data_IF_391204898971
#
_entry.id   IF_391204898971
#
_cell.length_a   1.000
_cell.length_b   1.000
_cell.length_c   1.000
_cell.angle_alpha   90.00
_cell.angle_beta   90.00
_cell.angle_gamma   90.00
#
_symmetry.space_group_name_H-M   'P 1'
#
loop_
_entity.id
_entity.type
_entity.pdbx_description
1 polymer ?
#
# COMPACT_ATOMS: atom_id res chain seq x y z
N UNK A 1 -8.13 12.04 -12.97
CA UNK A 1 -6.97 11.83 -14.09
C UNK A 1 -6.86 11.79 -15.28
N UNK A 2 -7.28 12.91 -16.24
CA UNK A 2 -7.62 12.78 -17.76
C UNK A 2 -6.23 12.24 -18.18
N UNK A 3 -6.72 11.16 -19.59
CA UNK A 3 -5.60 11.35 -20.78
C UNK A 3 -6.41 10.98 -21.70
N UNK A 4 -5.70 10.60 -22.90
CA UNK A 4 -7.06 10.52 -24.40
C UNK A 4 -5.89 11.69 -25.52
N UNK A 5 -6.57 12.43 -26.39
CA UNK A 5 -6.24 13.50 -27.31
C UNK A 5 -5.50 14.70 -26.34
N UNK A 6 -4.26 14.99 -26.59
CA UNK A 6 -3.71 16.30 -25.86
C UNK A 6 -4.55 17.47 -26.35
N UNK A 7 -5.08 18.00 -27.77
CA UNK A 7 -5.83 18.64 -27.78
C UNK A 7 -7.06 18.85 -27.27
N UNK A 8 -7.67 17.89 -26.35
CA UNK A 8 -9.16 17.98 -26.12
C UNK A 8 -8.62 18.75 -24.37
N UNK A 9 -7.49 18.90 -24.15
CA UNK A 9 -7.45 19.08 -22.65
C UNK A 9 -7.65 20.48 -22.23
N UNK A 10 -7.50 21.75 -23.45
CA UNK A 10 -7.45 22.71 -22.74
C UNK A 10 -9.10 23.22 -22.85
N UNK A 11 -9.47 22.41 -23.36
CA UNK A 11 -11.43 22.78 -23.46
C UNK A 11 -12.21 21.99 -22.15
N UNK A 12 -11.09 21.19 -21.60
CA UNK A 12 -12.16 20.14 -20.80
C UNK A 12 -11.51 20.93 -19.36
N UNK A 13 -10.21 21.39 -19.40
CA UNK A 13 -9.52 21.97 -18.29
C UNK A 13 -9.90 22.86 -17.37
N UNK A 14 -10.34 23.79 -17.71
CA UNK A 14 -11.02 24.67 -16.73
C UNK A 14 -12.70 24.04 -15.47
N UNK A 15 -13.22 23.16 -16.82
CA UNK A 15 -13.72 23.06 -16.18
C UNK A 15 -13.80 21.76 -14.59
N UNK A 16 -11.99 20.57 -15.18
CA UNK A 16 -11.96 19.73 -14.35
C UNK A 16 -11.23 20.32 -13.11
N UNK A 17 -10.60 21.10 -13.31
CA UNK A 17 -9.72 21.78 -12.31
C UNK A 17 -11.08 22.80 -11.45
N UNK A 18 -11.87 23.33 -11.83
CA UNK A 18 -13.12 24.30 -10.88
C UNK A 18 -13.41 22.86 -10.19
N UNK A 19 -14.02 21.70 -10.62
CA UNK A 19 -14.37 20.44 -9.87
C UNK A 19 -13.64 19.59 -8.40
N UNK A 20 -12.66 19.88 -9.18
CA UNK A 20 -11.73 18.89 -8.46
C UNK A 20 -11.51 19.09 -7.18
N UNK A 21 -10.81 18.63 -6.24
CA UNK A 21 -10.21 18.88 -4.77
C UNK A 21 -8.91 19.82 -5.27
N UNK A 22 -8.44 20.15 -3.96
CA UNK A 22 -7.70 21.23 -3.89
C UNK A 22 -6.80 20.85 -2.88
N UNK A 23 -5.33 20.84 -3.18
CA UNK A 23 -4.31 20.63 -2.35
C UNK A 23 -3.46 21.55 -1.86
N UNK A 24 -2.90 22.23 -1.07
CA UNK A 24 -2.43 23.80 -0.97
C UNK A 24 -2.65 25.21 -2.29
N UNK A 25 -4.16 24.71 -2.73
CA UNK A 25 -4.73 26.01 -3.61
C UNK A 25 -3.81 25.19 -4.54
N UNK A 26 -3.23 24.08 -5.12
CA UNK A 26 -3.54 23.38 -6.47
C UNK A 26 -4.35 22.25 -6.74
N UNK A 27 -4.71 22.83 -7.85
CA UNK A 27 -6.03 21.64 -8.48
C UNK A 27 -5.42 20.03 -8.79
N UNK A 28 -5.89 18.88 -7.49
CA UNK A 28 -5.68 17.68 -7.86
C UNK A 28 -6.61 16.89 -9.50
N UNK A 29 -6.32 17.81 -10.45
CA UNK A 29 -5.83 17.18 -12.02
C UNK A 29 -5.32 17.87 -12.68
N UNK A 30 -5.04 16.84 -13.21
CA UNK A 30 -3.92 17.66 -14.39
C UNK A 30 -4.12 16.47 -15.47
N UNK A 31 -3.09 16.93 -16.67
CA UNK A 31 -3.06 16.16 -18.10
C UNK A 31 -1.87 14.91 -17.42
N UNK A 32 -2.30 13.67 -17.79
CA UNK A 32 -1.68 12.38 -17.68
C UNK A 32 -0.95 12.22 -18.57
N UNK A 33 -1.34 12.23 -19.81
CA UNK A 33 -0.91 11.55 -21.21
C UNK A 33 -2.05 10.83 -21.94
N UNK A 34 -1.51 10.63 -23.00
CA UNK A 34 -2.05 10.11 -24.30
C UNK A 34 -2.79 8.70 -24.22
N UNK A 35 -4.04 8.54 -24.58
CA UNK A 35 -4.80 7.52 -24.96
C UNK A 35 -5.21 6.72 -23.60
N UNK A 36 -5.09 5.94 -23.06
CA UNK A 36 -5.51 5.20 -22.31
C UNK A 36 -4.93 5.65 -21.15
N UNK A 37 -3.83 6.28 -21.12
CA UNK A 37 -2.90 7.03 -19.66
C UNK A 37 -3.67 7.38 -18.34
N UNK A 38 -4.74 8.10 -18.80
CA UNK A 38 -5.25 8.16 -17.32
C UNK A 38 -6.38 7.46 -17.02
N UNK A 39 -6.93 6.55 -17.46
CA UNK A 39 -7.69 4.87 -17.23
C UNK A 39 -6.48 3.94 -16.27
N UNK A 40 -5.31 3.98 -16.95
CA UNK A 40 -4.10 3.21 -16.80
C UNK A 40 -3.95 3.54 -15.09
N UNK A 41 -3.67 5.18 -14.97
CA UNK A 41 -2.73 5.63 -13.81
C UNK A 41 -3.99 5.54 -12.51
N UNK A 42 -5.01 5.56 -13.17
CA UNK A 42 -6.28 5.17 -11.88
C UNK A 42 -6.94 3.72 -11.66
N UNK A 43 -5.95 2.83 -12.16
CA UNK A 43 -6.27 1.24 -12.08
C UNK A 43 -5.14 1.19 -11.14
N UNK A 44 -3.62 1.71 -11.15
CA UNK A 44 -2.49 1.63 -10.44
C UNK A 44 -2.73 2.45 -8.98
N UNK A 45 -3.93 3.68 -9.09
CA UNK A 45 -4.23 4.15 -7.78
C UNK A 45 -5.09 3.21 -7.12
N UNK A 46 -5.87 1.98 -7.67
CA UNK A 46 -7.19 1.29 -6.93
C UNK A 46 -6.38 0.20 -6.55
N UNK A 47 -4.82 -0.42 -6.91
CA UNK A 47 -3.87 -1.65 -6.68
C UNK A 47 -3.08 -1.06 -5.15
N UNK A 48 -2.87 0.26 -5.35
CA UNK A 48 -2.23 1.17 -4.16
C UNK A 48 -3.42 1.15 -2.85
N UNK A 49 -4.37 1.48 -3.27
CA UNK A 49 -5.41 1.60 -2.53
C UNK A 49 -5.07 -0.03 -1.71
N UNK A 50 -5.62 -1.33 -2.51
CA UNK A 50 -5.73 -2.89 -1.75
C UNK A 50 -4.47 -2.99 -1.13
N UNK A 51 -3.20 -2.26 -1.71
CA UNK A 51 -2.25 -2.58 -0.52
C UNK A 51 -2.48 -1.47 1.07
N UNK A 52 -2.50 -0.42 0.43
CA UNK A 52 -2.72 0.19 1.98
C UNK A 52 -3.55 -0.23 2.89
N UNK A 53 -5.16 -0.34 2.10
CA UNK A 53 -5.79 -1.57 3.42
C UNK A 53 -5.11 -2.45 3.98
N UNK A 54 -4.43 -3.28 2.92
CA UNK A 54 -4.16 -4.65 3.42
C UNK A 54 -2.95 -4.58 4.30
N UNK A 55 -2.36 -3.34 4.56
CA UNK A 55 -1.08 -3.49 5.72
C UNK A 55 -1.67 -2.64 6.75
N UNK A 56 -2.91 -2.29 6.64
CA UNK A 56 -3.22 -1.71 7.85
C UNK A 56 -4.14 -2.71 7.87
N UNK A 57 -5.04 -3.29 7.82
CA UNK A 57 -5.55 -4.82 8.35
C UNK A 57 -4.66 -5.43 9.11
N UNK A 58 -3.08 -5.78 8.60
CA UNK A 58 -2.23 -6.46 9.09
C UNK A 58 -1.69 -5.98 10.44
N UNK A 59 -1.17 -4.66 10.78
CA UNK A 59 -1.03 -3.73 11.64
C UNK A 59 -2.05 -4.21 12.58
N UNK A 60 -3.78 -3.92 12.34
CA UNK A 60 -4.51 -4.10 13.12
C UNK A 60 -4.57 -5.67 13.60
N UNK A 61 -4.11 -6.46 13.09
CA UNK A 61 -4.25 -8.25 13.27
C UNK A 61 -3.51 -8.60 14.29
N UNK A 62 -1.64 -8.01 14.04
CA UNK A 62 -0.70 -7.77 15.17
C UNK A 62 -1.68 -7.37 16.24
N UNK A 63 -1.70 -5.64 16.60
CA UNK A 63 -2.51 -5.54 17.58
C UNK A 63 -3.39 -6.06 18.13
N UNK A 64 -4.37 -7.07 17.79
CA UNK A 64 -5.45 -7.24 18.40
C UNK A 64 -4.87 -9.06 18.68
N UNK A 65 -3.83 -9.76 18.15
CA UNK A 65 -3.56 -10.29 18.68
C UNK A 65 -2.45 -10.70 19.93
N UNK A 66 -1.72 -9.07 20.43
CA UNK A 66 -1.56 -8.75 21.48
C UNK A 66 -2.55 -8.24 22.58
N UNK A 67 -3.12 -8.85 22.14
CA UNK A 67 -4.88 -8.43 23.28
C UNK A 67 -5.08 -7.26 23.63
N UNK A 68 -4.89 -5.62 22.62
CA UNK A 68 -5.59 -4.24 22.29
C UNK A 68 -6.58 -4.74 21.99
N UNK A 69 -7.43 -3.61 22.98
CA UNK A 69 -8.78 -3.69 22.22
C UNK A 69 -9.34 -2.73 21.18
N UNK A 70 -10.28 -3.01 21.07
CA UNK A 70 -10.61 -1.85 19.68
C UNK A 70 -10.59 -0.15 20.06
N UNK A 71 -10.38 0.52 21.07
CA UNK A 71 -10.27 1.67 21.48
C UNK A 71 -9.07 2.33 21.73
N UNK A 72 -7.79 0.81 22.34
CA UNK A 72 -6.31 1.10 22.39
C UNK A 72 -5.83 1.05 20.77
N UNK A 73 -6.61 0.64 20.20
CA UNK A 73 -5.67 0.36 18.37
C UNK A 73 -6.64 1.50 17.81
N UNK A 74 -7.62 1.95 18.10
CA UNK A 74 -8.10 3.48 18.19
C UNK A 74 -7.16 4.54 18.34
N UNK A 75 -6.87 4.15 19.23
CA UNK A 75 -6.35 5.97 19.89
C UNK A 75 -4.66 5.80 19.41
N UNK A 76 -4.00 4.76 19.29
CA UNK A 76 -2.57 3.84 18.40
C UNK A 76 -2.81 4.80 16.76
N UNK A 77 -3.80 4.25 16.15
CA UNK A 77 -4.17 4.36 14.41
C UNK A 77 -4.43 6.49 14.61
N UNK A 78 -5.11 6.64 15.56
CA UNK A 78 -5.28 8.69 16.60
C UNK A 78 -3.92 9.15 16.08
N UNK A 79 -2.47 8.32 16.96
CA UNK A 79 -1.46 8.86 16.95
C UNK A 79 -0.46 8.73 15.46
N UNK A 80 -1.26 7.71 15.28
CA UNK A 80 -0.15 7.60 14.39
C UNK A 80 -0.90 8.59 12.64
N UNK A 81 -2.21 8.86 12.24
CA UNK A 81 -2.39 9.47 11.70
C UNK A 81 -2.15 11.12 12.14
N UNK A 82 -1.42 11.56 13.09
CA UNK A 82 -0.90 12.74 13.62
C UNK A 82 0.69 13.16 13.16
N UNK A 83 1.13 11.62 12.51
CA UNK A 83 2.27 11.62 11.99
C UNK A 83 2.84 11.14 10.52
N UNK A 84 3.83 10.68 10.21
CA UNK A 84 4.34 10.42 9.07
C UNK A 84 3.21 9.31 8.62
N UNK A 85 2.47 8.63 8.89
CA UNK A 85 1.06 8.22 8.20
C UNK A 85 -0.55 8.64 8.45
N UNK A 86 -0.29 9.90 8.10
CA UNK A 86 -1.17 11.17 8.02
C UNK A 86 -1.96 10.44 6.84
N UNK A 87 -3.12 10.45 6.86
CA UNK A 87 -4.08 9.54 5.67
C UNK A 87 -5.56 9.27 5.88
N UNK A 88 -5.98 9.44 4.67
CA UNK A 88 -7.55 9.04 5.06
C UNK A 88 -7.95 7.70 5.54
N UNK A 89 -7.18 6.69 4.87
CA UNK A 89 -7.27 5.79 5.47
C UNK A 89 -7.18 5.34 6.68
N UNK A 90 -5.76 5.94 7.48
CA UNK A 90 -5.16 5.36 9.10
C UNK A 90 -6.90 6.47 9.91
N UNK A 91 -7.05 7.32 9.04
CA UNK A 91 -8.09 8.61 9.65
C UNK A 91 -9.12 7.40 9.73
N UNK A 92 -9.81 7.29 9.12
CA UNK A 92 -11.25 6.42 8.61
C UNK A 92 -11.04 4.92 9.88
N UNK A 93 -9.65 4.44 9.38
CA UNK A 93 -9.75 3.24 10.45
C UNK A 93 -9.54 3.34 11.95
N UNK A 94 -9.08 4.61 12.26
CA UNK A 94 -9.77 4.95 13.71
C UNK A 94 -11.02 5.20 14.75
N UNK A 95 -11.76 5.86 13.00
CA UNK A 95 -13.37 5.87 13.68
C UNK A 95 -14.01 4.70 13.33
N UNK A 96 -13.88 3.67 12.53
CA UNK A 96 -14.16 2.47 12.62
C UNK A 96 -13.95 1.71 13.65
N UNK A 97 -12.57 1.62 13.90
CA UNK A 97 -12.12 1.05 15.64
C UNK A 97 -13.35 1.19 16.56
N UNK A 98 -13.13 2.94 16.43
CA UNK A 98 -14.46 3.77 17.42
C UNK A 98 -15.35 3.17 17.38
N UNK A 99 -16.23 3.08 16.22
CA UNK A 99 -17.87 2.88 16.02
C UNK A 99 -18.41 1.96 16.28
N UNK A 100 -19.31 2.08 17.58
CA UNK A 100 -20.46 0.98 18.48
C UNK A 100 -21.97 1.67 17.79
N UNK A 101 -22.59 -0.08 17.86
CA UNK A 101 -24.02 -0.03 17.57
C UNK A 101 -24.48 -0.22 19.31
N UNK A 102 -25.84 -0.38 19.06
CA UNK A 102 -26.33 -0.90 19.94
C UNK A 102 -26.35 -2.68 20.90
N UNK A 103 -25.10 -3.10 20.25
CA UNK A 103 -24.20 -4.52 20.60
C UNK A 103 -23.07 -4.15 20.98
N UNK A 104 -22.46 -2.79 20.72
CA UNK A 104 -21.19 -2.29 21.04
C UNK A 104 -19.96 -2.32 20.20
N UNK A 105 -18.91 -2.55 19.85
CA UNK A 105 -18.28 -2.20 18.52
C UNK A 105 -18.33 -2.86 17.39
N UNK A 106 -18.89 -2.37 16.70
CA UNK A 106 -19.25 -3.15 15.02
C UNK A 106 -18.15 -4.23 14.22
N UNK A 107 -17.16 -3.46 14.30
CA UNK A 107 -16.24 -4.17 13.13
C UNK A 107 -15.87 -5.57 13.28
N UNK A 108 -16.05 -6.25 14.97
CA UNK A 108 -15.76 -7.82 14.69
C UNK A 108 -16.68 -8.48 14.39
N UNK A 109 -18.12 -7.69 14.57
CA UNK A 109 -19.50 -8.38 14.00
C UNK A 109 -19.40 -8.61 12.41
N UNK A 110 -18.50 -7.66 11.97
CA UNK A 110 -18.64 -7.28 10.38
C UNK A 110 -18.01 -9.07 9.62
N UNK A 111 -18.31 -9.61 8.53
CA UNK A 111 -18.09 -10.82 8.03
C UNK A 111 -16.80 -10.62 7.46
N UNK A 112 -15.70 -11.60 7.73
CA UNK A 112 -14.40 -11.33 7.15
C UNK A 112 -14.04 -11.88 5.59
N UNK A 113 -15.19 -11.28 4.59
CA UNK A 113 -14.99 -11.77 3.69
C UNK A 113 -14.95 -10.77 2.88
N UNK A 114 -13.53 -9.93 2.06
CA UNK A 114 -13.18 -8.46 1.44
C UNK A 114 -14.13 -8.91 0.07
N UNK A 115 -15.20 -7.85 -0.49
CA UNK A 115 -15.19 -7.77 -1.90
C UNK A 115 -14.12 -7.04 -2.63
N UNK A 116 -14.33 -7.36 -4.07
CA UNK A 116 -13.80 -6.18 -4.44
C UNK A 116 -14.40 -6.31 -5.64
N UNK A 117 -13.69 -5.65 -6.90
CA UNK A 117 -14.59 -4.60 -8.37
C UNK A 117 -13.43 -5.14 -9.30
N UNK A 118 -12.76 -5.70 -9.15
CA UNK A 118 -11.71 -5.79 -10.27
C UNK A 118 -10.48 -5.23 -10.26
N UNK A 119 -10.68 -3.81 -10.26
CA UNK A 119 -9.58 -3.19 -11.01
C UNK A 119 -8.20 -3.50 -9.90
N UNK A 120 -8.20 -3.50 -8.50
CA UNK A 120 -6.76 -4.22 -7.86
C UNK A 120 -6.29 -5.04 -8.63
N UNK A 121 -7.30 -6.47 -9.15
CA UNK A 121 -6.75 -7.66 -9.53
C UNK A 121 -6.25 -7.15 -11.01
N UNK A 122 -6.93 -6.15 -11.88
CA UNK A 122 -6.27 -5.55 -12.90
C UNK A 122 -4.68 -5.07 -13.36
N UNK A 123 -4.51 -4.19 -11.80
CA UNK A 123 -3.08 -3.58 -11.74
C UNK A 123 -1.85 -5.23 -11.39
N UNK A 124 -2.45 -6.39 -10.76
CA UNK A 124 -1.69 -7.48 -10.39
C UNK A 124 -1.62 -8.03 -11.77
N UNK A 125 -2.64 -8.17 -12.49
CA UNK A 125 -2.50 -8.56 -14.26
C UNK A 125 -1.71 -8.18 -15.26
N UNK A 126 -1.72 -6.89 -14.95
CA UNK A 126 -0.85 -5.90 -15.49
C UNK A 126 0.66 -5.82 -15.24
N UNK A 127 0.73 -5.70 -14.09
CA UNK A 127 2.34 -5.99 -13.52
C UNK A 127 2.92 -7.49 -14.25
N UNK A 128 2.26 -8.62 -14.00
CA UNK A 128 2.65 -9.26 -14.77
C UNK A 128 2.73 -9.58 -16.51
N UNK A 129 2.21 -8.58 -16.77
CA UNK A 129 2.39 -8.67 -18.22
C UNK A 129 3.15 -7.91 -18.57
N UNK A 130 3.75 -6.70 -17.84
CA UNK A 130 5.06 -5.79 -18.15
C UNK A 130 5.92 -6.50 -17.61
N UNK A 131 6.23 -7.52 -17.11
CA UNK A 131 7.09 -7.99 -16.32
C UNK A 131 7.79 -7.19 -14.76
N UNK A 132 6.97 -6.63 -14.09
CA UNK A 132 6.77 -5.71 -12.89
C UNK A 132 6.53 -6.58 -11.80
N UNK A 133 8.12 -6.66 -10.80
CA UNK A 133 7.06 -7.19 -9.75
C UNK A 133 6.88 -6.58 -9.17
N UNK A 134 5.05 -6.64 -9.10
CA UNK A 134 4.33 -5.52 -7.88
C UNK A 134 3.85 -6.48 -6.76
N UNK A 135 4.21 -7.04 -6.15
CA UNK A 135 4.35 -8.17 -5.20
C UNK A 135 3.52 -7.83 -4.19
N UNK A 136 3.29 -6.58 -3.75
CA UNK A 136 2.38 -5.95 -2.38
C UNK A 136 0.94 -5.81 -2.76
N UNK A 137 0.80 -5.78 -4.07
CA UNK A 137 -0.42 -5.00 -4.59
C UNK A 137 -1.33 -6.56 -4.88
N UNK A 138 -0.09 -7.63 -5.73
CA UNK A 138 -0.43 -8.54 -5.71
C UNK A 138 -1.09 -9.52 -4.39
N UNK A 139 -0.30 -9.85 -3.54
CA UNK A 139 -0.64 -10.10 -2.16
C UNK A 139 -2.13 -9.56 -1.60
N UNK A 140 -2.40 -8.08 -1.78
CA UNK A 140 -3.15 -7.73 -1.12
C UNK A 140 -4.31 -8.07 -2.20
N UNK A 141 -4.53 -8.42 -3.33
CA UNK A 141 -5.64 -9.28 -3.90
C UNK A 141 -5.90 -10.12 -3.69
N UNK A 142 -4.45 -11.27 -3.74
CA UNK A 142 -4.82 -12.66 -2.84
C UNK A 142 -5.31 -12.68 -1.58
N UNK A 143 -5.10 -11.79 -0.53
CA UNK A 143 -5.58 -11.51 0.60
C UNK A 143 -7.27 -11.64 0.58
N UNK A 144 -7.73 -10.75 -0.26
CA UNK A 144 -9.00 -10.90 -0.27
C UNK A 144 -9.92 -12.09 -0.91
N UNK A 145 -9.22 -12.64 -1.92
CA UNK A 145 -9.35 -13.76 -2.10
C UNK A 145 -9.59 -14.86 -1.17
N UNK A 146 -8.43 -14.92 -0.74
CA UNK A 146 -8.05 -15.65 0.56
C UNK A 146 -9.21 -15.71 1.93
N UNK A 147 -9.82 -14.36 2.10
CA UNK A 147 -10.87 -14.05 2.93
C UNK A 147 -12.24 -14.63 2.40
N UNK A 148 -12.16 -14.95 1.19
CA UNK A 148 -13.47 -14.84 0.51
C UNK A 148 -13.62 -16.81 0.76
N UNK A 149 -12.75 -17.26 0.85
CA UNK A 149 -12.98 -18.43 1.40
C UNK A 149 -13.31 -19.21 2.79
N UNK A 150 -14.45 -18.13 2.99
CA UNK A 150 -14.31 -18.20 4.72
C UNK A 150 -14.85 -19.29 5.37
N UNK A 151 -16.02 -20.48 4.69
CA UNK A 151 -16.31 -21.61 4.74
C UNK A 151 -15.03 -22.44 5.26
N UNK A 152 -14.08 -22.72 3.95
CA UNK A 152 -13.24 -23.34 4.11
C UNK A 152 -12.06 -23.21 5.04
N UNK A 153 -11.50 -21.90 5.48
CA UNK A 153 -10.72 -21.46 6.71
C UNK A 153 -11.62 -21.67 7.81
N UNK A 154 -12.66 -21.68 7.86
CA UNK A 154 -13.51 -22.46 8.90
C UNK A 154 -13.04 -23.89 9.52
N UNK A 155 -13.46 -24.28 8.08
CA UNK A 155 -13.48 -26.12 8.53
C UNK A 155 -11.64 -26.64 8.76
N UNK A 156 -10.72 -25.61 8.06
CA UNK A 156 -9.54 -25.64 7.90
C UNK A 156 -8.59 -24.93 9.65
N UNK A 157 -9.57 -24.56 10.17
CA UNK A 157 -9.22 -24.06 11.65
C UNK A 157 -9.53 -25.32 12.77
N UNK A 158 -10.07 -26.02 12.37
CA UNK A 158 -10.28 -26.95 13.01
C UNK A 158 -9.55 -28.49 12.95
N UNK A 159 -8.50 -28.14 11.98
CA UNK A 159 -7.88 -29.58 11.60
C UNK A 159 -6.40 -29.32 11.82
N UNK A 160 -6.11 -27.97 11.23
CA UNK A 160 -4.59 -27.63 10.98
C UNK A 160 -4.44 -26.85 12.19
N UNK A 161 -3.23 -26.67 12.60
CA UNK A 161 -2.80 -26.15 14.04
C UNK A 161 -1.46 -25.35 13.85
N UNK A 162 -1.60 -24.40 14.06
CA UNK A 162 -0.52 -23.34 14.41
C UNK A 162 0.73 -23.45 15.31
N UNK A 163 1.44 -22.55 15.36
CA UNK A 163 2.61 -22.36 16.51
C UNK A 163 1.86 -22.21 17.85
N UNK A 164 1.89 -22.74 19.13
CA UNK A 164 1.41 -22.63 20.36
C UNK A 164 2.06 -21.07 21.07
N UNK A 165 3.09 -20.23 20.18
CA UNK A 165 3.71 -19.32 21.37
C UNK A 165 2.75 -18.53 21.24
N UNK A 166 2.28 -17.95 22.28
CA UNK A 166 1.49 -16.49 22.34
C UNK A 166 2.39 -15.34 21.79
N UNK A 167 1.64 -14.10 21.15
CA UNK A 167 1.75 -13.08 20.76
C UNK A 167 2.34 -12.37 21.62
N UNK A 168 3.65 -12.03 22.44
CA UNK A 168 3.66 -11.53 23.76
C UNK A 168 5.13 -10.85 23.16
N UNK A 169 5.11 -9.28 24.15
CA UNK A 169 6.51 -8.74 23.92
C UNK A 169 7.22 -7.74 25.41
N UNK A 170 7.97 -7.73 25.54
CA UNK A 170 8.96 -7.41 26.79
C UNK A 170 8.13 -5.66 26.40
N UNK A 171 8.06 -5.20 25.55
CA UNK A 171 7.89 -3.65 26.05
C UNK A 171 6.71 -2.95 24.27
N UNK A 172 5.73 -3.05 25.20
CA UNK A 172 4.22 -3.15 23.98
C UNK A 172 4.35 -1.34 23.44
N UNK A 173 4.93 -0.40 24.07
CA UNK A 173 4.88 0.86 23.66
C UNK A 173 5.91 0.56 22.53
N UNK A 174 6.84 0.26 22.44
CA UNK A 174 8.35 -0.10 21.41
C UNK A 174 7.52 -0.82 20.27
N UNK A 175 7.01 -1.46 20.70
CA UNK A 175 6.64 -2.27 19.36
C UNK A 175 5.17 -2.34 18.48
N UNK A 176 4.66 -1.16 19.34
CA UNK A 176 3.87 -0.68 18.71
C UNK A 176 4.13 0.74 17.62
N UNK A 177 5.26 1.30 18.32
CA UNK A 177 5.87 1.57 17.50
C UNK A 177 6.49 0.92 16.23
N UNK A 178 7.13 -0.05 16.69
CA UNK A 178 7.99 -0.81 15.54
C UNK A 178 6.50 -1.14 14.20
N UNK A 179 5.51 -1.73 14.89
CA UNK A 179 4.35 -1.56 13.86
C UNK A 179 4.50 -0.64 12.95
N UNK A 180 4.02 0.70 13.43
CA UNK A 180 4.31 1.94 12.62
C UNK A 180 5.58 1.98 11.98
N UNK A 181 6.45 2.15 12.24
CA UNK A 181 7.56 1.69 11.16
C UNK A 181 7.08 0.90 10.09
N UNK A 182 7.38 -0.49 10.80
CA UNK A 182 7.24 -1.25 9.25
C UNK A 182 5.76 -1.21 8.57
N UNK A 183 4.75 -0.56 8.58
CA UNK A 183 3.72 -0.44 8.34
C UNK A 183 3.92 0.74 6.82
N UNK A 184 5.02 1.90 7.55
CA UNK A 184 5.60 2.71 6.93
C UNK A 184 6.82 2.70 5.68
N UNK A 185 7.38 1.98 5.80
CA UNK A 185 8.48 0.93 5.06
C UNK A 185 7.79 0.56 4.14
N UNK A 186 6.87 0.00 4.56
CA UNK A 186 5.89 -1.44 3.39
C UNK A 186 4.98 -0.52 2.27
N UNK A 187 4.18 0.80 2.86
CA UNK A 187 3.64 1.43 2.17
C UNK A 187 4.69 1.87 1.32
N UNK A 188 5.90 2.59 1.57
CA UNK A 188 7.12 3.15 0.92
C UNK A 188 7.42 2.28 -0.34
N UNK A 189 7.54 0.77 -0.36
CA UNK A 189 7.72 -0.12 -1.16
C UNK A 189 6.32 -0.32 -2.28
N UNK A 190 5.48 -0.77 -1.70
CA UNK A 190 3.88 -0.72 -2.23
C UNK A 190 3.92 0.36 -3.44
N UNK A 191 4.23 1.98 -3.17
CA UNK A 191 4.19 2.82 -4.20
C UNK A 191 5.32 2.72 -4.72
N UNK A 192 6.62 2.51 -4.30
CA UNK A 192 7.27 2.44 -5.46
C UNK A 192 7.21 1.27 -6.05
N UNK A 193 6.58 0.16 -6.45
CA UNK A 193 6.23 -0.70 -7.39
C UNK A 193 5.24 -0.52 -8.04
N UNK A 194 4.23 0.45 -7.57
CA UNK A 194 3.38 1.15 -8.14
C UNK A 194 4.12 2.28 -9.12
N UNK A 195 4.67 3.31 -8.99
CA UNK A 195 5.82 3.65 -9.84
C UNK A 195 6.52 2.92 -10.90
N UNK A 196 7.14 1.92 -10.46
CA UNK A 196 7.79 0.92 -11.39
C UNK A 196 7.08 0.56 -12.52
N UNK A 197 5.21 0.10 -11.79
CA UNK A 197 4.51 -0.45 -13.23
C UNK A 197 4.13 0.30 -14.36
N UNK A 198 3.95 1.90 -13.57
CA UNK A 198 3.23 2.82 -14.52
C UNK A 198 4.25 3.35 -14.85
N UNK A 199 5.65 3.84 -14.84
CA UNK A 199 6.98 4.10 -15.46
C UNK A 199 7.22 3.02 -16.70
N UNK A 200 7.17 1.76 -16.31
CA UNK A 200 7.09 0.64 -17.55
C UNK A 200 6.18 0.55 -18.80
N UNK A 201 4.93 0.90 -18.66
CA UNK A 201 3.62 0.64 -19.15
C UNK A 201 4.05 2.39 -19.71
N UNK A 202 4.47 3.06 -19.25
CA UNK A 202 4.89 4.56 -19.88
C UNK A 202 5.80 4.33 -21.09
N UNK A 203 6.86 3.95 -20.84
CA UNK A 203 7.65 3.05 -22.33
C UNK A 203 7.37 1.84 -23.24
N UNK A 204 6.65 1.23 -22.55
CA UNK A 204 6.27 0.03 -23.85
C UNK A 204 5.02 0.90 -24.60
N UNK A 205 4.28 1.47 -24.06
CA UNK A 205 2.89 2.48 -24.45
C UNK A 205 3.15 4.12 -25.38
N UNK A 206 4.63 4.24 -25.06
CA UNK A 206 5.56 5.57 -25.71
C UNK A 206 4.67 6.60 -24.61
N UNK A 207 3.49 6.53 -23.74
CA UNK A 207 3.05 7.64 -23.16
C UNK A 207 4.34 8.65 -22.50
N UNK A 208 4.18 9.94 -22.26
CA UNK A 208 4.45 10.72 -21.17
C UNK A 208 4.03 11.30 -19.94
N UNK A 209 4.17 10.32 -18.98
CA UNK A 209 3.78 10.36 -18.03
C UNK A 209 4.66 11.64 -17.14
N UNK A 210 3.66 12.29 -16.39
CA UNK A 210 4.18 13.24 -15.45
C UNK A 210 3.88 12.59 -13.92
N UNK A 211 5.39 11.89 -13.22
CA UNK A 211 5.10 11.58 -11.80
C UNK A 211 5.01 11.73 -10.98
N UNK A 212 5.16 13.46 -10.78
CA UNK A 212 5.48 14.35 -9.66
C UNK A 212 3.39 14.72 -9.81
N UNK A 213 3.48 15.03 -11.47
CA UNK A 213 1.99 15.50 -11.30
C UNK A 213 0.42 14.79 -11.02
N UNK A 214 1.09 13.58 -11.05
CA UNK A 214 0.23 12.46 -10.73
C UNK A 214 0.42 12.10 -9.09
N UNK A 215 0.95 12.05 -8.63
CA UNK A 215 1.85 12.37 -7.16
C UNK A 215 0.67 13.47 -6.48
N UNK A 216 0.49 14.42 -7.09
CA UNK A 216 -0.16 15.97 -6.67
C UNK A 216 -1.63 15.41 -7.05
N UNK A 217 -2.02 15.05 -7.94
CA UNK A 217 -3.32 14.59 -8.54
C UNK A 217 -3.90 13.22 -7.03
N UNK A 218 -3.04 12.42 -6.57
CA UNK A 218 -3.03 11.76 -5.46
C UNK A 218 -3.55 12.74 -3.97
N UNK A 219 -2.76 13.81 -3.54
CA UNK A 219 -2.71 14.42 -3.12
C UNK A 219 -4.00 14.97 -1.96
N UNK A 220 -5.09 14.70 -2.85
CA UNK A 220 -6.27 15.25 -2.68
C UNK A 220 -7.52 14.47 -3.01
N UNK A 221 -9.10 14.36 -2.98
CA UNK A 221 -9.89 14.23 -3.24
C UNK A 221 -10.24 12.64 -3.58
N UNK A 222 -8.76 11.99 -3.75
CA UNK A 222 -9.02 10.90 -3.97
C UNK A 222 -8.78 9.43 -2.53
N UNK A 223 -8.70 8.40 -2.75
CA UNK A 223 -8.81 7.24 -1.11
C UNK A 223 -7.48 7.30 -0.53
N UNK A 224 -6.84 6.99 -1.25
CA UNK A 224 -4.97 7.22 -0.56
C UNK A 224 -4.52 8.31 -0.62
N UNK A 225 -4.81 9.38 -0.22
CA UNK A 225 -5.15 10.63 0.19
C UNK A 225 -4.10 10.97 1.66
N UNK A 226 -2.98 11.99 1.60
CA UNK A 226 -2.01 11.70 2.63
C UNK A 226 -0.99 12.50 2.23
N UNK A 227 -0.46 13.01 3.42
CA UNK A 227 0.84 13.70 3.67
C UNK A 227 1.79 12.78 2.67
N UNK A 228 2.20 11.63 3.05
CA UNK A 228 2.98 10.91 1.87
C UNK A 228 3.23 11.05 0.56
N UNK A 229 1.88 12.01 -0.07
CA UNK A 229 2.06 12.12 -1.39
C UNK A 229 2.84 13.55 -1.82
N UNK A 230 3.08 13.90 -0.58
CA UNK A 230 3.57 15.57 -0.73
C UNK A 230 5.42 14.87 -1.31
N UNK A 231 5.48 14.30 -0.59
CA UNK A 231 7.12 13.50 -0.34
C UNK A 231 7.49 12.96 -1.72
N UNK A 232 6.44 12.15 -2.48
CA UNK A 232 6.48 11.80 -3.51
C UNK A 232 6.29 12.70 -4.97
N UNK A 233 6.13 13.59 -4.68
CA UNK A 233 5.84 14.83 -5.88
C UNK A 233 7.28 15.29 -5.82
N UNK A 234 7.40 15.73 -4.22
CA UNK A 234 8.73 16.55 -4.18
C UNK A 234 10.06 15.31 -4.97
N UNK A 235 9.82 14.50 -4.67
CA UNK A 235 11.30 13.46 -5.06
C UNK A 235 11.26 13.55 -6.77
N UNK A 236 9.77 13.33 -7.00
CA UNK A 236 10.01 13.99 -8.63
C UNK A 236 10.03 14.64 -9.24
N UNK A 237 9.80 15.80 -8.34
CA UNK A 237 10.52 17.49 -9.01
C UNK A 237 11.62 17.65 -8.97
N UNK A 238 12.74 17.24 -7.96
CA UNK A 238 13.86 17.57 -7.70
C UNK A 238 14.56 16.30 -8.74
N UNK A 239 14.14 15.12 -9.11
CA UNK A 239 14.57 13.98 -9.84
C UNK A 239 13.71 13.73 -11.11
N UNK A 240 13.19 14.39 -11.98
CA UNK A 240 11.72 13.69 -12.88
C UNK A 240 12.53 12.42 -13.74
N UNK A 241 13.56 11.80 -13.83
CA UNK A 241 14.05 10.41 -14.08
C UNK A 241 14.50 9.53 -13.09
N UNK A 242 13.99 9.97 -11.65
CA UNK A 242 14.43 9.15 -10.42
C UNK A 242 13.79 7.33 -11.18
N UNK A 243 14.72 6.33 -10.66
CA UNK A 243 14.08 5.21 -11.40
C UNK A 243 13.27 4.55 -10.41
N UNK A 244 13.22 4.70 -9.06
CA UNK A 244 12.43 4.04 -7.87
C UNK A 244 12.81 5.21 -6.13
N UNK A 245 11.33 5.04 -6.28
CA UNK A 245 11.04 5.91 -4.96
C UNK A 245 12.09 5.76 -3.59
N UNK A 246 12.54 4.10 -3.58
CA UNK A 246 13.66 4.40 -2.13
C UNK A 246 14.86 4.24 -2.84
N UNK A 247 14.93 5.20 -4.18
CA UNK A 247 16.57 5.63 -4.55
C UNK A 247 16.79 7.06 -3.96
N UNK A 248 15.59 8.00 -3.85
CA UNK A 248 15.31 9.07 -2.99
C UNK A 248 15.92 9.56 -1.63
N UNK A 249 16.43 10.68 -1.69
CA UNK A 249 17.14 10.74 -0.13
C UNK A 249 16.00 10.51 1.05
N UNK A 250 15.12 11.26 1.00
CA UNK A 250 13.83 11.02 1.83
C UNK A 250 13.39 9.50 2.07
N UNK A 251 13.14 8.94 1.35
CA UNK A 251 12.43 7.69 1.17
C UNK A 251 13.37 6.35 1.32
N UNK A 252 15.02 6.97 1.58
CA UNK A 252 16.01 6.68 1.97
C UNK A 252 15.89 6.27 2.99
N UNK A 253 16.41 7.47 3.60
CA UNK A 253 16.43 7.89 5.15
C UNK A 253 15.00 6.95 5.91
N UNK A 254 13.50 7.49 5.38
CA UNK A 254 12.74 6.52 6.04
C UNK A 254 13.20 5.16 6.10
N UNK A 255 13.12 4.21 4.93
CA UNK A 255 13.17 2.82 5.25
C UNK A 255 14.32 2.87 6.11
N UNK A 256 15.94 3.55 6.26
CA UNK A 256 17.41 2.69 7.01
C UNK A 256 16.69 3.37 8.55
N UNK A 257 15.77 4.13 8.91
CA UNK A 257 15.27 4.12 9.91
C UNK A 257 14.61 3.33 10.77
N UNK A 258 13.43 2.39 9.75
CA UNK A 258 12.23 1.69 10.22
C UNK A 258 12.44 0.53 9.65
N UNK A 259 13.77 0.05 9.07
CA UNK A 259 13.54 -1.22 8.53
C UNK A 259 13.54 -2.62 9.91
N UNK A 260 14.55 -2.01 10.84
CA UNK A 260 14.92 -3.05 11.88
C UNK A 260 13.35 -3.49 12.82
N UNK A 261 12.96 -2.30 13.06
CA UNK A 261 11.36 -2.53 13.29
C UNK A 261 10.83 -3.07 12.52
N UNK A 262 11.04 -2.98 11.33
CA UNK A 262 9.54 -3.80 10.27
C UNK A 262 9.88 -5.32 10.38
N UNK A 263 11.81 -5.69 10.12
CA UNK A 263 12.16 -7.12 10.23
C UNK A 263 12.08 -7.42 12.08
N UNK A 264 11.53 -7.07 13.30
CA UNK A 264 10.76 -7.24 13.97
C UNK A 264 9.76 -8.17 14.08
N UNK A 265 8.90 -6.64 13.18
CA UNK A 265 7.57 -7.08 13.20
C UNK A 265 7.36 -8.81 12.10
N UNK A 266 8.05 -8.36 11.67
CA UNK A 266 7.78 -9.60 10.34
C UNK A 266 8.35 -10.94 11.16
N UNK A 267 9.54 -10.69 11.81
CA UNK A 267 9.59 -12.12 12.49
C UNK A 267 8.75 -12.27 13.53
N UNK A 268 8.12 -11.39 13.98
CA UNK A 268 7.61 -12.13 15.18
C UNK A 268 6.37 -12.62 15.11
N UNK A 269 5.20 -11.99 14.06
CA UNK A 269 4.41 -12.30 13.40
C UNK A 269 4.20 -13.92 12.73
N UNK A 270 5.50 -14.17 12.31
CA UNK A 270 5.74 -15.73 11.74
C UNK A 270 5.78 -16.19 12.88
N UNK A 271 6.34 -15.93 13.84
CA UNK A 271 6.33 -16.85 14.91
C UNK A 271 5.12 -17.17 16.07
N UNK A 272 4.21 -15.92 16.17
CA UNK A 272 3.33 -16.07 16.59
C UNK A 272 1.82 -16.80 15.64
N UNK A 273 2.72 -17.10 14.14
CA UNK A 273 1.47 -17.68 13.12
C UNK A 273 0.60 -16.76 12.97
N UNK A 274 0.83 -15.19 12.67
CA UNK A 274 -0.16 -13.93 12.30
C UNK A 274 0.16 -13.85 10.77
N UNK A 275 -1.04 -14.12 9.97
CA UNK A 275 -0.19 -13.73 8.77
C UNK A 275 -0.22 -12.23 8.31
N UNK A 276 1.33 -12.17 7.57
CA UNK A 276 1.50 -10.63 7.35
C UNK A 276 1.85 -10.77 5.84
N UNK A 277 0.98 -11.15 5.20
CA UNK A 277 1.75 -11.40 3.42
C UNK A 277 2.15 -9.85 3.13
N UNK A 278 1.24 -8.59 3.17
CA UNK A 278 1.88 -7.25 2.54
C UNK A 278 3.35 -7.06 3.39
N UNK A 279 3.42 -7.31 4.51
CA UNK A 279 4.40 -6.56 5.35
C UNK A 279 5.66 -7.95 5.00
N UNK A 280 5.64 -8.79 4.83
CA UNK A 280 6.25 -9.88 4.33
C UNK A 280 7.15 -9.69 3.08
N UNK A 281 5.92 -9.76 1.78
CA UNK A 281 6.91 -9.42 0.52
C UNK A 281 7.25 -8.27 0.08
N UNK A 282 6.84 -7.00 0.97
CA UNK A 282 7.60 -5.74 0.70
C UNK A 282 9.01 -6.01 1.39
N UNK A 283 8.93 -6.54 2.40
CA UNK A 283 10.48 -7.02 3.08
C UNK A 283 11.16 -7.97 2.00
N UNK A 284 10.75 -8.75 1.64
CA UNK A 284 11.32 -9.48 0.40
C UNK A 284 11.86 -8.34 -0.64
N UNK A 285 10.85 -8.03 -1.26
CA UNK A 285 11.51 -7.09 -2.20
C UNK A 285 12.11 -6.05 -1.88
N UNK A 286 12.16 -5.28 -1.07
CA UNK A 286 13.69 -4.67 -0.52
C UNK A 286 14.50 -5.31 -0.40
N UNK A 287 14.77 -6.10 -0.02
CA UNK A 287 15.96 -7.22 0.11
C UNK A 287 16.55 -7.61 -1.15
N UNK A 288 15.77 -7.82 -1.67
CA UNK A 288 16.12 -8.43 -3.35
C UNK A 288 16.55 -7.22 -3.91
N UNK A 289 15.80 -5.93 -4.03
CA UNK A 289 16.19 -5.03 -4.96
C UNK A 289 17.61 -4.36 -4.32
N UNK A 290 17.98 -4.67 -3.06
CA UNK A 290 19.08 -3.97 -3.11
C UNK A 290 20.27 -4.90 -2.65
N UNK A 291 20.22 -6.21 -3.39
CA UNK A 291 21.11 -7.30 -3.47
C UNK A 291 21.50 -7.35 -4.97
N UNK A 292 22.50 -7.17 -5.14
CA UNK A 292 23.52 -7.15 -6.67
C UNK A 292 23.45 -8.04 -6.90
N UNK A 293 23.63 -9.24 -6.32
CA UNK A 293 23.52 -10.93 -6.86
C UNK A 293 22.87 -11.49 -6.50
N UNK A 294 21.64 -11.89 -6.80
CA UNK A 294 20.10 -12.46 -6.79
C UNK A 294 20.67 -14.53 -6.83
N UNK A 295 20.10 -15.26 -6.49
CA UNK A 295 20.35 -16.77 -6.47
C UNK A 295 19.84 -17.14 -7.67
N UNK A 296 19.60 -16.24 -8.57
CA UNK A 296 18.98 -16.40 -9.83
C UNK A 296 19.72 -17.41 -10.80
N UNK A 297 21.11 -17.07 -10.97
CA UNK A 297 22.01 -18.01 -11.20
C UNK A 297 21.92 -19.74 -11.06
N UNK A 298 21.28 -20.23 -10.42
CA UNK A 298 20.52 -21.37 -10.28
C UNK A 298 19.59 -21.58 -10.84
N UNK A 299 18.46 -20.81 -10.73
CA UNK A 299 16.90 -20.77 -11.55
C UNK A 299 17.54 -20.34 -13.20
N UNK A 300 18.49 -20.01 -13.49
CA UNK A 300 19.11 -20.18 -14.95
C UNK A 300 19.93 -21.65 -15.12
N UNK A 301 20.83 -21.49 -14.59
CA UNK A 301 21.40 -23.33 -14.54
C UNK A 301 20.37 -24.41 -14.70
N UNK A 302 19.47 -24.08 -13.79
CA UNK A 302 17.85 -25.16 -14.36
C UNK A 302 17.32 -25.19 -15.38
N UNK A 303 17.34 -24.29 -16.29
CA UNK A 303 16.93 -24.09 -17.26
C UNK A 303 17.58 -24.38 -18.24
N UNK A 304 18.97 -24.50 -18.46
CA UNK A 304 19.64 -24.85 -19.85
C UNK A 304 19.84 -26.09 -19.85
#
# INVERSE_FOLDING_TARGET
MPGGHEAAWPLIQPIFQAICAKADGEPCCEWVGDGGAGHFVKMVHNGIEYGDMQLICEAYHIMQSLGLSADQMADEFGKWNSAELDSFLIEITRDILKYKDGKGHLLERIRDTAGQKGTGKWTAIAALQYGVPVTLIGEAVFSRCLSALKDERVQASSVLKGPSTKAEVANLTKFLDDIKHALYCAKIVSYAQGFMLMREAARENKWRLNYGGIALMWRGGCIIRSVFLGNIKDAYTSQPQLSNLLLDDFFKKAIERGQDSWREVVANAFRWGIPVPALSTALSFYDGYRTAKLPANLLQAQRD
#
